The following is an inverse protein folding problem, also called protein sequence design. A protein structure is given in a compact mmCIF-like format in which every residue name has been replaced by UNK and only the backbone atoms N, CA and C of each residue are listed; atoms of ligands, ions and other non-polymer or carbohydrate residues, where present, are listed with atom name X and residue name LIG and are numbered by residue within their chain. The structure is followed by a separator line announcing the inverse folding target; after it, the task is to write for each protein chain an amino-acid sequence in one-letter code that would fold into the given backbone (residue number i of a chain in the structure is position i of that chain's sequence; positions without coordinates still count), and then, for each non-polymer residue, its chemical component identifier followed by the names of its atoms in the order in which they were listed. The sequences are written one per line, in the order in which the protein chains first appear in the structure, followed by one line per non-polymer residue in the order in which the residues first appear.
data_IF_251502477223
#
_entry.id   IF_251502477223
#
_cell.length_a   1.000
_cell.length_b   1.000
_cell.length_c   1.000
_cell.angle_alpha   90.00
_cell.angle_beta   90.00
_cell.angle_gamma   90.00
#
_symmetry.space_group_name_H-M   'P 1'
#
loop_
_entity.id
_entity.type
_entity.pdbx_description
1 polymer ?
#
# COMPACT_ATOMS: atom_id res chain seq x y z
N UNK A 1 36.85 -11.54 -39.72
CA UNK A 1 35.91 -10.77 -40.65
C UNK A 1 35.58 -9.70 -39.63
N UNK A 2 35.01 -8.70 -39.73
CA UNK A 2 34.89 -7.81 -38.74
C UNK A 2 33.29 -6.78 -39.43
N UNK A 3 32.71 -6.54 -38.16
CA UNK A 3 31.32 -6.06 -38.21
C UNK A 3 30.50 -4.66 -38.83
N UNK A 4 31.55 -4.39 -39.63
CA UNK A 4 31.61 -2.72 -40.55
C UNK A 4 31.19 -2.57 -41.31
N UNK A 5 30.24 -3.37 -41.75
CA UNK A 5 29.76 -3.47 -43.52
C UNK A 5 27.79 -3.66 -43.52
N UNK A 6 27.37 -3.72 -42.47
CA UNK A 6 26.11 -3.67 -42.24
C UNK A 6 25.23 -2.17 -42.09
N UNK A 7 25.71 -0.97 -43.03
CA UNK A 7 24.82 0.15 -42.69
C UNK A 7 24.94 0.46 -44.18
N UNK A 8 24.07 0.10 -44.83
CA UNK A 8 23.94 0.48 -46.30
C UNK A 8 22.08 0.45 -46.73
N UNK A 9 21.94 1.68 -46.50
CA UNK A 9 20.68 2.06 -47.24
C UNK A 9 18.98 1.49 -46.29
N UNK A 10 18.18 1.92 -46.33
CA UNK A 10 17.90 3.82 -46.85
C UNK A 10 15.94 3.93 -45.92
N UNK A 11 16.27 5.37 -45.87
CA UNK A 11 15.01 6.10 -44.59
C UNK A 11 13.73 5.54 -45.34
N UNK A 12 12.87 5.04 -44.54
CA UNK A 12 11.35 5.16 -44.24
C UNK A 12 10.65 5.68 -43.57
N UNK A 13 9.77 7.02 -42.91
CA UNK A 13 9.35 7.47 -42.30
C UNK A 13 9.18 7.00 -41.40
N UNK A 14 9.92 6.97 -40.10
CA UNK A 14 9.50 6.26 -38.78
C UNK A 14 8.38 7.75 -38.59
N UNK A 15 7.30 7.91 -38.40
CA UNK A 15 6.29 8.30 -37.33
C UNK A 15 6.88 8.26 -36.44
N UNK A 16 7.09 9.40 -35.55
CA UNK A 16 7.44 9.08 -33.83
C UNK A 16 6.03 9.10 -33.37
N UNK A 17 5.59 7.72 -33.57
CA UNK A 17 4.50 7.38 -32.13
C UNK A 17 5.13 7.99 -30.74
N UNK A 18 4.25 8.63 -29.85
CA UNK A 18 5.66 9.30 -28.80
C UNK A 18 5.03 7.57 -28.25
N UNK A 19 6.36 6.95 -28.09
CA UNK A 19 6.38 5.83 -26.78
C UNK A 19 6.12 6.41 -25.93
N UNK A 20 4.25 5.97 -25.51
CA UNK A 20 4.01 5.94 -24.17
C UNK A 20 4.79 4.96 -23.59
N UNK A 21 5.55 5.59 -22.65
CA UNK A 21 6.19 4.65 -21.53
C UNK A 21 4.70 3.49 -21.39
N UNK A 22 4.54 2.41 -21.34
CA UNK A 22 3.66 1.31 -20.51
C UNK A 22 3.98 1.43 -19.45
N UNK A 23 3.08 2.27 -18.87
CA UNK A 23 3.80 2.30 -17.41
C UNK A 23 3.11 0.92 -17.04
N UNK A 24 4.47 0.03 -16.67
CA UNK A 24 4.02 -1.22 -16.07
C UNK A 24 3.10 -0.68 -15.10
N UNK A 25 1.62 -1.11 -15.16
CA UNK A 25 1.07 -1.30 -13.85
C UNK A 25 1.58 -2.45 -13.23
N UNK A 26 2.62 -2.27 -12.03
CA UNK A 26 2.34 -3.89 -11.02
C UNK A 26 1.40 -3.59 -10.56
N UNK A 27 0.69 -4.87 -10.56
CA UNK A 27 -0.38 -5.55 -9.81
C UNK A 27 -0.39 -5.10 -8.06
N UNK A 28 1.09 -5.46 -7.71
CA UNK A 28 1.26 -4.97 -6.64
C UNK A 28 1.44 -3.40 -5.60
N UNK A 29 1.43 -2.60 -6.96
CA UNK A 29 1.23 -0.70 -6.51
C UNK A 29 0.03 -0.71 -6.06
N UNK A 30 -1.20 -1.05 -5.55
CA UNK A 30 -2.32 -0.13 -5.65
C UNK A 30 -2.56 0.83 -4.49
N UNK A 31 -3.49 1.58 -4.10
CA UNK A 31 -3.07 2.62 -3.65
C UNK A 31 -3.16 2.43 -1.88
N UNK A 32 -3.78 1.16 -1.64
CA UNK A 32 -4.12 0.33 -0.38
C UNK A 32 -2.71 -0.44 0.12
N UNK A 33 -1.90 -0.44 -1.24
CA UNK A 33 -0.64 -1.39 -1.09
C UNK A 33 0.32 -0.08 -0.60
N UNK A 34 0.62 0.57 -0.78
CA UNK A 34 1.06 1.98 -0.95
C UNK A 34 1.15 2.83 0.50
N UNK A 35 -0.29 2.79 0.63
CA UNK A 35 -0.52 3.42 2.51
C UNK A 35 -0.54 2.44 2.95
N UNK A 36 -0.71 1.22 2.86
CA UNK A 36 0.10 -0.05 3.83
C UNK A 36 1.21 -0.32 4.53
N UNK A 37 2.34 0.37 3.24
CA UNK A 37 3.67 0.43 3.44
C UNK A 37 4.35 1.73 4.37
N UNK A 38 3.38 3.06 4.05
CA UNK A 38 3.86 3.77 4.85
C UNK A 38 3.20 3.06 6.11
N UNK A 39 2.13 2.72 6.85
CA UNK A 39 1.67 2.13 7.68
C UNK A 39 2.62 1.18 8.24
N UNK A 40 3.12 0.15 7.75
CA UNK A 40 4.06 -0.72 7.96
C UNK A 40 5.24 -0.36 8.65
N UNK A 41 6.07 0.91 7.89
CA UNK A 41 7.11 1.74 8.23
C UNK A 41 6.84 2.55 9.96
N UNK A 42 4.98 3.35 9.91
CA UNK A 42 4.82 3.65 10.83
C UNK A 42 4.78 2.81 12.62
N UNK A 43 4.18 1.53 11.83
CA UNK A 43 3.72 0.61 13.12
C UNK A 43 5.10 0.06 13.97
N UNK A 44 6.08 0.36 13.03
CA UNK A 44 7.80 0.04 13.66
C UNK A 44 8.09 0.94 14.27
N UNK A 45 7.70 2.13 13.72
CA UNK A 45 8.35 3.41 15.24
C UNK A 45 7.20 3.22 16.12
N UNK A 46 6.10 2.92 16.14
CA UNK A 46 5.17 3.03 17.27
C UNK A 46 5.68 1.96 18.10
N UNK A 47 5.60 0.75 17.82
CA UNK A 47 6.02 -0.81 18.17
C UNK A 47 7.15 -0.17 19.25
N UNK A 48 7.93 0.29 18.82
CA UNK A 48 9.78 0.84 19.24
C UNK A 48 9.29 1.69 20.15
N UNK A 49 8.47 2.61 20.35
CA UNK A 49 8.34 3.74 21.09
C UNK A 49 7.82 3.16 22.27
N UNK A 50 7.04 1.90 22.20
CA UNK A 50 6.43 1.21 23.41
C UNK A 50 7.46 0.65 24.57
N UNK A 51 8.51 0.40 23.62
CA UNK A 51 9.48 -0.22 24.25
C UNK A 51 10.44 1.09 24.95
N UNK A 52 10.02 2.60 25.05
CA UNK A 52 11.33 3.41 25.03
C UNK A 52 10.37 3.83 26.44
N UNK A 53 10.81 3.69 27.98
CA UNK A 53 10.23 4.16 28.97
C UNK A 53 10.43 5.82 28.97
N UNK A 54 11.54 6.20 28.52
CA UNK A 54 11.63 7.87 28.38
C UNK A 54 11.17 8.63 27.44
N UNK A 55 10.73 8.60 26.42
CA UNK A 55 9.68 8.95 25.40
C UNK A 55 8.18 9.55 26.38
N UNK A 56 8.10 11.22 26.20
CA UNK A 56 7.10 11.83 26.77
C UNK A 56 5.75 11.03 26.26
N UNK A 57 4.47 11.11 26.71
CA UNK A 57 2.97 10.85 26.97
C UNK A 57 2.81 11.34 25.20
N UNK A 58 3.09 13.08 25.19
CA UNK A 58 2.36 13.63 24.41
C UNK A 58 3.01 12.97 22.88
N UNK A 59 4.34 12.73 23.31
CA UNK A 59 4.79 12.57 21.70
C UNK A 59 4.38 10.99 21.31
N UNK A 60 4.07 10.22 22.35
CA UNK A 60 3.52 8.70 21.74
C UNK A 60 2.30 8.70 21.66
N UNK A 61 0.85 9.81 22.63
CA UNK A 61 0.18 10.07 21.68
C UNK A 61 -0.28 10.69 20.27
N UNK A 62 0.60 11.64 19.98
CA UNK A 62 1.13 12.03 18.62
C UNK A 62 1.57 10.69 17.38
N UNK A 63 2.17 10.00 18.10
CA UNK A 63 2.48 8.54 17.25
C UNK A 63 1.68 7.67 16.77
N UNK A 64 0.31 7.51 18.31
CA UNK A 64 -0.06 6.61 17.92
C UNK A 64 -1.85 7.11 17.28
N UNK A 65 -1.67 8.98 17.43
CA UNK A 65 -3.11 8.90 16.69
C UNK A 65 -2.57 9.24 15.01
N UNK A 66 -0.89 9.60 14.71
CA UNK A 66 -0.84 9.23 13.35
C UNK A 66 -0.85 7.88 13.04
N UNK A 67 -0.71 6.91 13.87
CA UNK A 67 -0.95 5.59 12.62
C UNK A 67 -2.27 5.10 12.49
N UNK A 68 -3.01 5.62 13.90
CA UNK A 68 -4.54 5.51 13.83
C UNK A 68 -5.46 5.97 12.24
N UNK A 69 -4.78 7.08 12.39
CA UNK A 69 -5.17 8.02 10.95
C UNK A 69 -5.06 7.53 9.63
N UNK A 70 -4.13 6.60 9.48
CA UNK A 70 -3.06 5.75 8.47
C UNK A 70 -3.84 4.34 8.20
N UNK A 71 -4.37 3.96 9.44
CA UNK A 71 -5.11 2.53 9.12
C UNK A 71 -6.65 3.12 8.97
N UNK A 72 -7.20 4.31 9.31
CA UNK A 72 -8.23 4.92 9.11
C UNK A 72 -8.82 4.73 7.66
N UNK A 73 -7.56 5.66 6.91
CA UNK A 73 -7.68 5.91 5.26
C UNK A 73 -7.38 4.80 4.59
N UNK A 74 -6.43 3.66 4.63
CA UNK A 74 -6.54 2.17 4.45
C UNK A 74 -7.88 1.67 4.28
N UNK A 75 -8.53 1.69 5.32
CA UNK A 75 -10.07 1.12 5.86
C UNK A 75 -11.17 1.24 4.85
N UNK A 76 -11.24 3.01 4.58
CA UNK A 76 -11.78 3.79 3.75
C UNK A 76 -11.56 3.58 1.96
N UNK A 77 -10.27 3.05 1.60
CA UNK A 77 -9.84 2.71 0.29
C UNK A 77 -10.72 1.60 0.09
N UNK A 78 -11.78 1.55 -1.61
CA UNK A 78 -11.96 0.50 -1.80
C UNK A 78 -10.30 -0.19 -2.30
N UNK A 79 -10.84 -1.76 -2.08
CA UNK A 79 -9.33 -3.09 -1.98
C UNK A 79 -9.96 -3.19 -3.90
N UNK A 80 -8.34 -2.94 -4.50
CA UNK A 80 -8.96 -3.60 -6.40
C UNK A 80 -8.18 -4.99 -6.38
N UNK A 81 -7.79 -5.80 -5.17
CA UNK A 81 -7.45 -7.35 -5.35
C UNK A 81 -7.82 -7.76 -3.88
N UNK A 82 -7.90 -8.56 -3.57
CA UNK A 82 -7.29 -9.38 -2.34
C UNK A 82 -6.65 -9.23 -1.70
N UNK A 83 -5.45 -9.09 -1.95
CA UNK A 83 -4.19 -8.66 -1.53
C UNK A 83 -4.57 -7.09 -0.49
N UNK A 84 -5.06 -6.32 -1.10
CA UNK A 84 -5.39 -5.25 -0.25
C UNK A 84 -6.30 -5.31 0.77
N UNK A 85 -7.60 -6.36 0.80
CA UNK A 85 -8.20 -6.86 2.22
C UNK A 85 -7.68 -7.17 2.50
N UNK A 86 -6.70 -8.32 2.72
CA UNK A 86 -5.89 -8.55 3.70
C UNK A 86 -4.78 -7.37 3.92
N UNK A 87 -4.25 -6.37 3.61
CA UNK A 87 -3.64 -5.57 4.09
C UNK A 87 -4.41 -4.88 4.82
N UNK A 88 -5.62 -4.62 4.85
CA UNK A 88 -6.65 -3.83 5.55
C UNK A 88 -7.20 -4.28 6.93
N UNK A 89 -6.92 -5.97 7.27
CA UNK A 89 -7.19 -6.77 8.16
C UNK A 89 -5.93 -6.75 8.42
N UNK A 90 -5.05 -7.22 8.26
CA UNK A 90 -3.75 -6.68 8.88
C UNK A 90 -3.01 -5.47 9.60
N UNK A 91 -3.42 -4.37 8.60
CA UNK A 91 -3.28 -3.32 9.26
C UNK A 91 -4.59 -2.85 10.62
N UNK A 92 -5.52 -3.06 10.60
CA UNK A 92 -6.42 -2.88 11.68
C UNK A 92 -6.31 -3.88 13.14
N UNK A 93 -6.07 -5.27 13.19
CA UNK A 93 -5.37 -5.81 13.38
C UNK A 93 -3.56 -5.83 13.91
N UNK A 94 -2.95 -4.91 13.83
CA UNK A 94 -1.73 -4.60 13.99
C UNK A 94 -1.04 -6.18 14.07
N UNK A 95 -1.27 -6.71 12.40
CA UNK A 95 -0.57 -8.15 12.74
C UNK A 95 -1.16 -9.65 13.40
N UNK A 96 -2.36 -8.75 14.02
CA UNK A 96 -3.23 -9.97 15.31
C UNK A 96 -2.33 -9.52 16.49
N UNK A 97 -1.91 -8.38 17.29
CA UNK A 97 -1.45 -7.93 18.07
C UNK A 97 -2.84 -7.25 19.15
N UNK A 98 -3.78 -6.98 17.73
CA UNK A 98 -4.88 -5.98 18.50
C UNK A 98 -6.13 -7.12 17.56
N UNK A 99 -7.41 -7.25 18.34
CA UNK A 99 -8.74 -7.50 17.81
C UNK A 99 -9.10 -6.92 16.47
N UNK A 100 -9.79 -7.39 15.60
CA UNK A 100 -10.10 -6.92 15.20
C UNK A 100 -11.50 -5.93 15.25
N UNK A 101 -11.60 -4.70 15.00
CA UNK A 101 -12.95 -3.83 15.16
C UNK A 101 -14.37 -4.60 14.92
N UNK A 102 -14.88 -4.15 16.13
CA UNK A 102 -16.60 -4.81 15.73
C UNK A 102 -17.10 -3.89 14.59
N UNK A 103 -18.46 -5.09 13.89
CA UNK A 103 -18.93 -4.72 13.11
C UNK A 103 -19.59 -3.15 13.18
N UNK A 104 -19.67 -2.85 14.91
CA UNK A 104 -20.32 -1.33 14.66
C UNK A 104 -19.80 -0.15 14.48
N UNK A 105 -18.13 -0.86 14.59
CA UNK A 105 -17.28 0.43 14.12
C UNK A 105 -16.44 0.36 13.14
N UNK A 106 -16.41 -0.56 12.47
CA UNK A 106 -16.28 -0.54 11.08
C UNK A 106 -17.08 -1.46 9.96
N UNK A 107 -18.67 -0.91 10.03
CA UNK A 107 -19.47 -2.20 9.10
C UNK A 107 -18.30 -2.42 7.63
N UNK A 108 -17.49 -0.69 7.17
CA UNK A 108 -17.55 -1.42 5.76
C UNK A 108 -16.12 -2.20 5.36
N UNK A 109 -15.69 -2.75 6.55
CA UNK A 109 -14.74 -4.02 6.28
C UNK A 109 -15.41 -4.93 6.52
N UNK A 110 -16.56 -5.37 7.03
CA UNK A 110 -17.27 -6.36 6.95
C UNK A 110 -18.24 -6.46 6.18
N UNK A 111 -18.31 -5.70 5.51
CA UNK A 111 -19.01 -5.52 4.15
C UNK A 111 -18.64 -6.00 3.01
N UNK A 112 -17.06 -5.60 2.80
CA UNK A 112 -16.40 -5.92 2.28
C UNK A 112 -15.70 -7.61 2.05
N UNK A 113 -15.83 -8.24 3.56
CA UNK A 113 -15.54 -9.50 3.81
C UNK A 113 -16.53 -9.88 3.56
N UNK A 114 -17.73 -10.03 3.76
CA UNK A 114 -19.07 -10.87 2.91
C UNK A 114 -19.37 -10.74 1.69
N UNK A 115 -19.02 -9.71 0.95
CA UNK A 115 -18.83 -9.58 -0.52
C UNK A 115 -18.39 -10.41 -0.82
N UNK A 116 -16.44 -11.00 -0.87
CA UNK A 116 -15.88 -12.12 -0.79
C UNK A 116 -16.84 -13.72 -0.67
N UNK A 117 -16.76 -13.67 0.11
CA UNK A 117 -17.15 -14.96 0.04
C UNK A 117 -18.58 -15.28 -0.23
N UNK A 118 -19.68 -14.90 -0.73
CA UNK A 118 -20.80 -14.85 -1.56
C UNK A 118 -20.28 -15.01 -2.93
#
# INVERSE_FOLDING_TARGET
MNRRTLLAAAPAALAAAPASALCVIDPADTPVMRLFREWEAHAKIVISACDDHDMPEDEFEELSQRQTDIEDEIARMPPQNLRDFAAKMFARSTGGLHDLPREEDCPGLWAEARALIA
#
